data_IF_267925608434
#
_entry.id   IF_267925608434
#
_cell.length_a   1.000
_cell.length_b   1.000
_cell.length_c   1.000
_cell.angle_alpha   90.00
_cell.angle_beta   90.00
_cell.angle_gamma   90.00
#
_symmetry.space_group_name_H-M   'P 1'
#
loop_
_entity.id
_entity.type
_entity.pdbx_description
1 polymer ?
#
# COMPACT_ATOMS: atom_id res chain seq x y z
N UNK A 1 -14.55 -28.67 25.23
CA UNK A 1 -15.09 -28.00 24.47
C UNK A 1 -14.99 -26.46 24.08
N UNK A 2 -14.61 -25.85 23.85
CA UNK A 2 -14.22 -24.11 23.85
C UNK A 2 -15.19 -22.66 23.57
N UNK A 3 -15.23 -22.17 24.41
CA UNK A 3 -16.14 -21.10 24.59
C UNK A 3 -16.61 -20.72 23.33
N UNK A 4 -15.21 -20.56 22.16
CA UNK A 4 -15.56 -20.17 20.41
C UNK A 4 -16.65 -21.01 20.10
N UNK A 5 -16.44 -22.34 20.17
CA UNK A 5 -17.74 -22.94 19.25
C UNK A 5 -18.97 -23.00 19.97
N UNK A 6 -18.89 -22.68 21.38
CA UNK A 6 -20.05 -22.23 21.81
C UNK A 6 -21.36 -20.72 21.20
N UNK A 7 -19.88 -19.98 20.81
CA UNK A 7 -20.63 -18.77 20.22
C UNK A 7 -21.28 -19.04 19.06
N UNK A 8 -20.52 -19.97 18.79
CA UNK A 8 -20.21 -20.21 17.06
C UNK A 8 -22.32 -20.81 16.34
N UNK A 9 -21.84 -21.84 17.63
CA UNK A 9 -23.29 -22.27 17.89
C UNK A 9 -24.74 -21.61 17.56
N UNK A 10 -24.60 -20.97 18.66
CA UNK A 10 -25.22 -19.73 18.96
C UNK A 10 -25.68 -18.81 17.92
N UNK A 11 -24.84 -18.47 17.13
CA UNK A 11 -25.00 -17.32 16.43
C UNK A 11 -25.90 -18.14 14.83
N UNK A 12 -25.13 -19.43 15.22
CA UNK A 12 -26.33 -20.27 13.94
C UNK A 12 -27.56 -20.46 14.36
N UNK A 13 -27.82 -20.82 15.84
CA UNK A 13 -29.34 -20.83 15.96
C UNK A 13 -29.94 -19.72 15.76
N UNK A 14 -29.42 -18.29 16.29
CA UNK A 14 -30.12 -17.60 16.41
C UNK A 14 -30.60 -16.76 14.99
N UNK A 15 -29.16 -17.08 13.56
CA UNK A 15 -29.79 -16.90 12.20
C UNK A 15 -31.08 -17.95 11.53
N UNK A 16 -30.99 -18.92 12.23
CA UNK A 16 -32.15 -20.00 11.81
C UNK A 16 -33.33 -19.60 12.55
N UNK A 17 -33.72 -19.32 13.29
CA UNK A 17 -34.81 -18.88 14.30
C UNK A 17 -35.24 -17.51 13.79
N UNK A 18 -34.58 -16.62 12.49
CA UNK A 18 -35.39 -15.70 11.82
C UNK A 18 -35.36 -15.98 10.81
N UNK A 19 -36.15 -17.08 9.67
CA UNK A 19 -36.61 -17.80 8.66
C UNK A 19 -37.89 -18.40 8.89
N UNK A 20 -38.85 -17.24 8.81
CA UNK A 20 -40.14 -18.07 9.15
C UNK A 20 -40.98 -19.04 8.11
N UNK A 21 -41.15 -20.30 8.58
CA UNK A 21 -41.81 -21.04 8.08
C UNK A 21 -42.69 -20.39 6.21
N UNK A 22 -43.29 -19.49 7.01
CA UNK A 22 -44.24 -18.64 5.65
C UNK A 22 -43.54 -17.94 4.77
N UNK A 23 -41.71 -17.82 5.29
CA UNK A 23 -40.96 -16.80 3.64
C UNK A 23 -40.19 -17.64 2.47
N UNK A 24 -40.74 -19.36 3.16
CA UNK A 24 -40.40 -20.39 2.45
C UNK A 24 -41.18 -20.49 1.48
N UNK A 25 -41.01 -19.76 -0.10
CA UNK A 25 -42.24 -19.61 -1.49
C UNK A 25 -42.04 -21.10 -1.15
N UNK A 26 -43.24 -21.67 -1.46
CA UNK A 26 -43.21 -23.57 -1.72
C UNK A 26 -43.16 -23.42 -2.77
N UNK A 27 -41.92 -24.33 -3.03
CA UNK A 27 -41.54 -25.27 -4.04
C UNK A 27 -42.77 -25.83 -4.97
N UNK A 28 -43.04 -25.52 -6.12
CA UNK A 28 -43.92 -25.70 -6.72
C UNK A 28 -43.11 -27.40 -7.48
N UNK A 29 -43.43 -28.30 -7.33
CA UNK A 29 -43.01 -29.52 -7.77
C UNK A 29 -43.88 -29.68 -8.85
N UNK A 30 -43.49 -30.01 -10.04
CA UNK A 30 -44.18 -30.16 -11.58
C UNK A 30 -44.99 -31.46 -11.74
N UNK A 31 -45.92 -31.18 -11.49
CA UNK A 31 -46.76 -32.83 -11.66
C UNK A 31 -46.25 -33.34 -12.44
N UNK A 32 -45.83 -34.82 -12.35
CA UNK A 32 -45.07 -35.95 -13.48
C UNK A 32 -46.44 -36.04 -13.94
N UNK A 33 -45.93 -36.07 -15.29
CA UNK A 33 -46.63 -36.87 -16.22
C UNK A 33 -46.19 -38.71 -16.76
N UNK A 34 -47.10 -39.45 -16.81
CA UNK A 34 -47.12 -40.79 -16.39
C UNK A 34 -46.23 -41.38 -17.84
N UNK A 35 -44.56 -41.40 -17.82
CA UNK A 35 -43.82 -42.35 -18.50
C UNK A 35 -43.83 -43.83 -18.02
N UNK A 36 -44.43 -44.33 -19.33
CA UNK A 36 -44.49 -45.57 -19.30
C UNK A 36 -43.31 -46.20 -19.44
N UNK A 37 -42.74 -46.77 -18.75
CA UNK A 37 -41.62 -47.97 -18.31
C UNK A 37 -41.24 -48.57 -19.91
N UNK A 38 -40.05 -48.12 -20.24
CA UNK A 38 -39.32 -49.20 -20.93
C UNK A 38 -37.41 -49.06 -20.56
N UNK A 39 -36.45 -50.21 -20.83
CA UNK A 39 -35.38 -50.30 -19.80
C UNK A 39 -34.52 -49.57 -20.70
N UNK A 40 -33.98 -49.35 -20.31
CA UNK A 40 -32.31 -49.33 -20.17
C UNK A 40 -31.09 -48.53 -19.77
N UNK A 41 -30.37 -49.38 -19.43
CA UNK A 41 -29.01 -48.99 -18.13
C UNK A 41 -28.36 -47.66 -19.01
N UNK A 42 -27.28 -46.89 -18.61
CA UNK A 42 -26.36 -46.57 -18.19
C UNK A 42 -27.23 -44.64 -17.96
N UNK A 43 -26.67 -43.87 -17.08
CA UNK A 43 -25.54 -43.43 -16.72
C UNK A 43 -25.47 -43.02 -15.22
N UNK A 44 -24.07 -42.67 -14.29
CA UNK A 44 -23.96 -42.08 -13.72
C UNK A 44 -23.16 -40.95 -13.40
N UNK A 45 -23.76 -39.51 -14.13
CA UNK A 45 -23.00 -38.60 -14.94
C UNK A 45 -24.22 -37.47 -15.12
N UNK A 46 -25.08 -37.17 -14.90
CA UNK A 46 -26.28 -36.21 -14.93
C UNK A 46 -26.32 -35.03 -13.39
N UNK A 47 -25.76 -35.63 -12.26
CA UNK A 47 -25.72 -35.00 -11.15
C UNK A 47 -24.71 -33.75 -11.17
N UNK A 48 -23.82 -34.14 -11.74
CA UNK A 48 -22.87 -33.05 -11.82
C UNK A 48 -23.24 -31.84 -12.59
N UNK A 49 -23.40 -31.96 -13.63
CA UNK A 49 -24.02 -30.93 -14.48
C UNK A 49 -25.27 -30.09 -13.96
N UNK A 50 -26.08 -30.48 -13.11
CA UNK A 50 -26.96 -29.49 -12.81
C UNK A 50 -26.55 -28.48 -11.60
N UNK A 51 -26.02 -29.17 -11.35
CA UNK A 51 -25.17 -27.99 -9.91
C UNK A 51 -23.59 -26.55 -10.28
N UNK A 52 -22.96 -27.52 -11.66
CA UNK A 52 -21.92 -26.38 -12.54
C UNK A 52 -22.74 -24.99 -12.87
N UNK A 53 -24.44 -25.63 -13.88
CA UNK A 53 -25.33 -24.99 -14.33
C UNK A 53 -26.01 -23.76 -13.07
N UNK A 54 -26.20 -24.04 -12.05
CA UNK A 54 -27.04 -23.20 -11.04
C UNK A 54 -25.65 -21.54 -10.56
N UNK A 55 -24.42 -22.50 -10.39
CA UNK A 55 -23.34 -21.92 -10.30
C UNK A 55 -22.87 -20.95 -11.37
N UNK A 56 -22.88 -21.30 -12.41
CA UNK A 56 -22.22 -20.55 -13.56
C UNK A 56 -23.69 -19.49 -13.83
N UNK A 57 -24.84 -19.65 -13.86
CA UNK A 57 -26.35 -18.93 -13.88
C UNK A 57 -26.45 -17.71 -12.98
N UNK A 58 -25.79 -18.71 -11.32
CA UNK A 58 -25.76 -17.13 -10.49
C UNK A 58 -24.77 -16.17 -10.58
N UNK A 59 -23.73 -16.57 -11.21
CA UNK A 59 -22.51 -15.65 -11.55
C UNK A 59 -23.08 -15.12 -13.11
N UNK A 60 -23.57 -15.38 -13.71
CA UNK A 60 -24.27 -14.74 -15.07
C UNK A 60 -25.20 -13.72 -14.78
N UNK A 61 -26.42 -13.72 -13.90
CA UNK A 61 -27.70 -12.77 -13.52
C UNK A 61 -26.67 -11.69 -13.06
N UNK A 62 -25.64 -12.05 -12.22
CA UNK A 62 -24.93 -10.70 -11.61
C UNK A 62 -24.43 -9.97 -12.55
N UNK A 63 -23.87 -10.48 -14.04
CA UNK A 63 -22.78 -9.47 -14.42
C UNK A 63 -23.92 -9.04 -15.73
N UNK A 64 -25.08 -9.62 -15.82
CA UNK A 64 -25.79 -9.15 -17.11
C UNK A 64 -26.92 -8.10 -16.46
N UNK A 65 -26.92 -7.89 -14.90
CA UNK A 65 -28.15 -6.74 -14.01
C UNK A 65 -26.94 -5.71 -14.03
N UNK A 66 -25.38 -6.13 -14.53
CA UNK A 66 -25.30 -4.82 -14.51
C UNK A 66 -24.96 -3.63 -15.49
N UNK A 67 -25.71 -3.91 -16.65
CA UNK A 67 -25.93 -3.39 -18.01
C UNK A 67 -27.20 -2.35 -18.61
N UNK A 68 -27.29 -1.62 -17.27
CA UNK A 68 -27.67 -0.08 -17.94
C UNK A 68 -27.28 0.88 -17.39
N UNK A 69 -25.68 0.90 -16.98
CA UNK A 69 -25.52 2.23 -16.20
C UNK A 69 -25.76 3.82 -17.41
N UNK A 70 -26.61 4.64 -16.98
CA UNK A 70 -26.51 5.92 -17.06
C UNK A 70 -25.17 6.82 -17.50
N UNK A 71 -24.66 6.56 -18.52
CA UNK A 71 -23.41 7.61 -19.22
C UNK A 71 -23.84 9.06 -18.45
N UNK A 72 -23.75 9.09 -17.62
CA UNK A 72 -23.75 10.56 -16.68
C UNK A 72 -21.98 10.45 -15.88
N UNK A 73 -21.41 11.45 -16.19
CA UNK A 73 -20.27 11.44 -15.67
C UNK A 73 -20.57 10.88 -13.31
N UNK A 74 -19.76 9.73 -13.17
CA UNK A 74 -19.56 9.25 -12.31
C UNK A 74 -19.04 9.91 -10.95
N UNK A 75 -19.77 11.53 -9.79
CA UNK A 75 -19.45 11.89 -9.57
C UNK A 75 -19.93 10.68 -7.94
N UNK A 76 -18.62 10.21 -7.71
CA UNK A 76 -18.73 9.77 -6.60
C UNK A 76 -17.25 9.09 -6.04
N UNK A 77 -16.36 9.32 -6.67
CA UNK A 77 -14.89 8.12 -6.46
C UNK A 77 -13.59 9.05 -6.90
N UNK A 78 -13.53 10.46 -6.12
CA UNK A 78 -12.25 11.50 -6.22
C UNK A 78 -11.18 10.66 -5.76
N UNK A 79 -10.59 10.01 -6.29
CA UNK A 79 -9.24 9.21 -6.07
C UNK A 79 -8.16 10.71 -5.92
N UNK A 80 -8.06 10.84 -4.79
CA UNK A 80 -7.10 11.85 -4.47
C UNK A 80 -6.05 11.73 -3.95
N UNK A 81 -4.69 12.37 -4.14
CA UNK A 81 -3.15 11.78 -3.54
C UNK A 81 -3.09 13.62 -3.22
N UNK A 82 -1.86 13.00 -2.03
CA UNK A 82 -1.14 14.35 -1.60
C UNK A 82 0.25 14.04 -2.15
N UNK A 83 0.86 15.60 -2.33
CA UNK A 83 1.66 15.83 -3.56
C UNK A 83 3.18 16.67 -2.30
N UNK A 84 3.83 16.45 -2.25
CA UNK A 84 4.83 17.46 -0.90
C UNK A 84 5.63 17.93 -1.55
N UNK A 85 6.41 19.14 -1.32
CA UNK A 85 7.48 19.96 -1.86
C UNK A 85 8.63 18.78 -1.81
N UNK A 86 9.87 19.24 -2.69
CA UNK A 86 11.08 18.33 -2.64
C UNK A 86 11.57 19.01 -1.49
N UNK A 87 12.47 17.74 -0.99
CA UNK A 87 13.21 17.74 0.32
C UNK A 87 14.49 18.54 0.41
N UNK A 88 14.99 18.82 -0.72
CA UNK A 88 16.08 19.89 -0.92
C UNK A 88 16.37 20.84 -1.83
N UNK A 89 16.70 21.85 -0.55
CA UNK A 89 16.45 23.21 -0.59
C UNK A 89 16.91 23.69 -2.14
N UNK A 90 16.18 25.06 -2.46
CA UNK A 90 16.72 25.24 -4.11
C UNK A 90 16.31 24.35 -4.99
N UNK A 91 15.85 23.14 -4.80
CA UNK A 91 14.98 22.30 -5.95
C UNK A 91 13.82 22.96 -6.29
N UNK A 92 13.64 23.23 -7.76
CA UNK A 92 12.25 24.14 -8.12
C UNK A 92 11.23 22.82 -7.48
N UNK A 93 10.30 23.94 -7.11
CA UNK A 93 9.00 23.64 -6.28
C UNK A 93 9.12 23.51 -4.89
N UNK A 94 10.38 23.52 -4.02
CA UNK A 94 10.85 23.42 -2.85
C UNK A 94 10.14 24.43 -1.61
N UNK A 95 10.00 25.74 -2.29
CA UNK A 95 8.58 26.53 -1.25
C UNK A 95 6.97 26.44 -1.84
N UNK A 96 7.12 25.09 -2.90
CA UNK A 96 5.57 24.66 -2.75
C UNK A 96 4.31 24.42 -1.55
N UNK A 97 3.71 24.84 -1.11
CA UNK A 97 2.83 24.19 0.21
C UNK A 97 2.60 22.98 -0.13
N UNK A 98 2.42 21.65 0.37
CA UNK A 98 1.63 20.56 0.18
C UNK A 98 0.42 20.64 -0.49
N UNK A 99 -0.19 19.72 -1.70
CA UNK A 99 -1.20 20.14 -2.45
C UNK A 99 -1.99 18.86 -2.04
N UNK A 100 -3.25 18.40 -2.46
CA UNK A 100 -4.23 17.80 -3.13
C UNK A 100 -4.45 17.55 -4.18
N UNK A 101 -4.15 16.78 -4.82
CA UNK A 101 -4.59 16.47 -6.59
C UNK A 101 -5.19 15.72 -7.03
N UNK A 102 -6.45 16.12 -7.99
CA UNK A 102 -7.25 15.10 -8.51
C UNK A 102 -6.09 13.36 -9.19
N UNK A 103 -6.29 12.60 -9.07
CA UNK A 103 -5.78 11.44 -9.79
C UNK A 103 -5.80 11.07 -11.10
N UNK A 104 -7.31 11.22 -11.33
CA UNK A 104 -7.28 11.20 -12.83
C UNK A 104 -6.36 12.43 -13.93
N UNK A 105 -6.51 14.00 -13.31
CA UNK A 105 -6.52 14.75 -14.14
C UNK A 105 -4.69 15.54 -13.97
N UNK A 106 -4.25 15.20 -12.56
CA UNK A 106 -2.93 15.76 -11.85
C UNK A 106 -3.11 16.98 -11.44
N UNK A 107 -4.19 17.78 -11.45
CA UNK A 107 -4.72 19.02 -11.34
C UNK A 107 -4.81 19.33 -9.78
N UNK A 108 -4.11 20.30 -9.28
CA UNK A 108 -4.43 20.73 -8.04
C UNK A 108 -5.45 20.87 -7.60
N UNK A 109 -6.26 20.08 -6.65
CA UNK A 109 -7.65 20.88 -5.73
C UNK A 109 -7.46 21.87 -4.91
N UNK A 110 -6.18 21.62 -4.34
CA UNK A 110 -6.26 22.48 -2.97
C UNK A 110 -4.68 22.41 -2.47
N UNK A 111 -3.77 23.78 -2.48
CA UNK A 111 -2.94 23.75 -1.73
C UNK A 111 -3.61 23.58 -0.28
N UNK A 112 -2.65 23.00 0.70
CA UNK A 112 -2.71 22.85 2.17
C UNK A 112 -1.62 23.97 3.02
N UNK A 113 -2.40 24.79 4.25
CA UNK A 113 -1.51 25.46 5.12
C UNK A 113 -0.44 24.45 5.90
N UNK A 114 0.48 25.45 5.78
CA UNK A 114 1.81 24.76 6.78
C UNK A 114 1.37 25.57 8.28
N UNK A 115 1.19 24.93 9.45
CA UNK A 115 1.25 25.30 10.21
C UNK A 115 2.75 25.62 11.36
N UNK A 116 2.57 27.31 11.72
CA UNK A 116 3.61 28.43 11.62
C UNK A 116 4.92 27.08 12.51
N UNK A 117 4.56 26.06 13.51
CA UNK A 117 5.61 25.58 13.98
C UNK A 117 6.38 24.43 13.34
N UNK A 118 5.69 24.80 11.68
CA UNK A 118 6.27 23.42 11.28
C UNK A 118 7.24 24.33 10.57
N UNK A 119 8.38 23.59 10.15
CA UNK A 119 9.84 23.78 9.16
C UNK A 119 9.19 23.60 7.90
N UNK A 120 9.10 22.40 7.96
CA UNK A 120 8.82 21.22 6.56
C UNK A 120 8.22 20.18 6.62
N UNK A 121 7.74 19.52 5.56
CA UNK A 121 6.57 18.34 5.32
C UNK A 121 7.83 17.18 4.69
N UNK A 122 8.13 15.97 5.88
CA UNK A 122 9.04 15.33 5.64
C UNK A 122 8.69 14.18 4.79
N UNK A 123 7.57 13.34 5.44
CA UNK A 123 6.88 12.59 4.29
C UNK A 123 5.39 12.02 4.49
N UNK A 124 4.96 12.10 4.20
CA UNK A 124 2.98 11.28 3.91
C UNK A 124 2.78 10.49 3.23
N UNK A 125 1.97 9.86 4.04
CA UNK A 125 1.00 8.55 3.26
C UNK A 125 -0.76 8.79 3.52
N UNK A 126 -0.90 8.00 2.62
CA UNK A 126 -2.58 7.74 2.62
C UNK A 126 -3.20 6.50 3.00
N UNK A 127 -4.45 6.81 3.28
CA UNK A 127 -5.25 5.68 3.66
C UNK A 127 -6.27 5.07 2.41
N UNK A 128 -6.61 3.56 3.00
CA UNK A 128 -7.49 3.24 1.89
C UNK A 128 -8.85 4.00 1.16
N UNK A 129 -9.32 5.01 2.01
CA UNK A 129 -10.27 6.07 1.76
C UNK A 129 -9.85 7.14 0.88
N UNK A 130 -8.73 7.29 0.43
CA UNK A 130 -8.22 8.24 -0.29
C UNK A 130 -8.30 9.88 0.28
N UNK A 131 -9.09 9.84 1.48
CA UNK A 131 -9.40 10.82 2.01
C UNK A 131 -8.76 11.27 3.45
N UNK A 132 -8.06 10.27 4.13
CA UNK A 132 -6.98 10.27 5.23
C UNK A 132 -6.08 10.49 5.07
N UNK A 133 -4.97 11.53 5.34
CA UNK A 133 -3.37 11.28 5.09
C UNK A 133 -2.85 11.68 6.53
N UNK A 134 -1.50 11.06 6.37
CA UNK A 134 -1.03 11.48 7.58
C UNK A 134 0.54 12.11 7.08
N UNK A 135 0.66 13.70 7.86
CA UNK A 135 2.34 14.14 7.21
C UNK A 135 3.44 14.02 8.37
N UNK A 136 4.58 13.81 7.93
CA UNK A 136 5.43 14.02 9.57
C UNK A 136 6.22 15.28 9.06
N UNK A 137 5.91 16.13 9.96
CA UNK A 137 6.37 17.32 9.84
C UNK A 137 7.77 17.32 10.87
N UNK A 138 8.88 17.87 10.30
CA UNK A 138 10.08 18.80 11.13
C UNK A 138 9.19 20.06 11.89
N UNK A 139 9.77 20.04 12.96
CA UNK A 139 9.36 21.74 13.96
C UNK A 139 10.58 22.56 13.75
N UNK A 140 9.99 23.53 13.29
CA UNK A 140 11.10 24.94 13.59
C UNK A 140 12.23 24.95 15.04
N UNK A 141 12.01 24.84 15.99
CA UNK A 141 12.38 25.07 17.23
C UNK A 141 12.87 23.31 17.97
N UNK A 142 12.70 22.75 16.95
CA UNK A 142 13.11 21.24 17.34
C UNK A 142 15.13 21.10 17.40
N UNK A 143 15.33 21.51 19.25
CA UNK A 143 17.09 21.63 18.68
C UNK A 143 17.62 20.15 18.68
N UNK A 144 16.87 18.65 18.35
CA UNK A 144 17.10 17.25 18.36
C UNK A 144 16.93 17.07 16.64
N UNK A 145 15.71 17.67 16.20
CA UNK A 145 15.20 17.45 14.93
C UNK A 145 13.61 16.59 15.65
N UNK A 146 13.18 16.86 16.59
CA UNK A 146 12.06 16.44 16.67
C UNK A 146 10.84 16.72 15.54
N UNK A 147 10.06 15.18 15.20
CA UNK A 147 9.32 16.01 14.40
C UNK A 147 7.50 15.18 14.63
N UNK A 148 7.16 15.41 14.11
CA UNK A 148 5.19 15.66 14.85
C UNK A 148 4.26 15.04 13.52
N UNK A 149 3.73 13.64 13.79
CA UNK A 149 2.50 13.38 12.68
C UNK A 149 1.52 14.54 12.93
N UNK A 150 1.07 14.67 11.92
CA UNK A 150 -0.41 15.71 11.51
C UNK A 150 -1.22 14.64 10.92
N UNK A 151 -2.54 14.81 11.13
CA UNK A 151 -3.22 14.00 11.14
C UNK A 151 -3.96 14.99 9.59
N UNK A 152 -4.49 14.86 8.04
CA UNK A 152 -5.03 15.56 7.27
C UNK A 152 -6.22 14.78 7.29
N UNK A 153 -7.68 15.59 7.13
CA UNK A 153 -8.53 15.23 6.26
C UNK A 153 -9.39 15.75 5.31
N UNK A 154 -9.96 15.32 4.35
CA UNK A 154 -10.57 15.82 3.04
C UNK A 154 -12.05 15.19 3.04
N UNK A 155 -12.94 15.91 2.12
CA UNK A 155 -14.16 16.00 2.10
C UNK A 155 -14.19 15.13 0.62
N UNK A 156 -15.28 15.11 0.65
CA UNK A 156 -15.91 14.05 -0.94
C UNK A 156 -15.46 14.81 -1.94
N UNK A 157 -15.15 15.89 -2.24
CA UNK A 157 -14.46 17.55 -3.21
C UNK A 157 -13.35 17.52 -3.06
N UNK A 158 -12.57 16.91 -2.47
CA UNK A 158 -10.94 17.26 -2.06
C UNK A 158 -10.81 18.29 -1.02
N UNK A 159 -11.47 19.02 -0.60
CA UNK A 159 -11.59 20.17 0.52
C UNK A 159 -10.73 19.83 1.58
N UNK A 160 -9.95 20.15 2.44
CA UNK A 160 -9.08 20.33 3.63
C UNK A 160 -10.51 20.68 4.42
N UNK A 161 -10.98 19.65 5.58
CA UNK A 161 -11.97 19.44 6.84
C UNK A 161 -11.06 19.69 7.83
N UNK A 162 -10.00 18.92 8.15
CA UNK A 162 -9.26 18.96 9.16
C UNK A 162 -7.45 18.99 8.83
N UNK A 163 -6.56 19.85 9.20
CA UNK A 163 -5.39 19.46 9.27
C UNK A 163 -4.98 19.49 11.27
N UNK A 164 -4.67 18.71 11.92
CA UNK A 164 -4.56 18.72 13.20
C UNK A 164 -2.98 17.97 13.64
N UNK A 165 -2.16 18.01 14.37
CA UNK A 165 -1.58 17.34 15.31
C UNK A 165 -2.03 16.22 15.62
N UNK A 166 -1.77 14.94 15.38
CA UNK A 166 -1.76 13.87 15.91
C UNK A 166 -1.50 13.12 17.33
N UNK A 167 -2.38 13.01 17.81
CA UNK A 167 -2.35 12.48 19.76
C UNK A 167 -1.61 11.48 19.81
N UNK A 168 -0.43 12.05 20.53
CA UNK A 168 0.11 10.69 20.55
C UNK A 168 1.55 10.23 19.29
N UNK A 169 1.49 11.53 18.12
CA UNK A 169 2.24 11.37 17.28
C UNK A 169 3.67 12.22 17.04
N UNK A 170 3.77 12.46 18.34
CA UNK A 170 5.49 12.81 18.80
C UNK A 170 6.58 11.54 18.23
N UNK A 171 7.91 12.53 17.27
CA UNK A 171 8.39 11.34 17.37
C UNK A 171 9.46 11.78 17.60
N UNK A 172 10.38 10.99 18.39
CA UNK A 172 11.53 11.81 19.07
C UNK A 172 12.94 11.37 18.28
N UNK A 173 13.96 11.82 18.37
CA UNK A 173 15.09 12.05 17.71
C UNK A 173 14.78 12.71 16.19
N UNK A 174 15.81 12.19 15.26
CA UNK A 174 15.44 12.67 13.67
C UNK A 174 14.86 11.43 13.08
N UNK A 175 13.78 11.78 12.42
CA UNK A 175 13.40 10.65 11.50
C UNK A 175 14.29 11.03 10.49
N UNK A 176 14.26 9.34 9.62
CA UNK A 176 14.72 9.29 8.25
C UNK A 176 14.09 9.19 7.38
N UNK A 177 12.64 9.78 7.40
CA UNK A 177 12.07 10.29 6.17
C UNK A 177 10.59 8.62 6.19
N UNK A 178 10.95 7.98 5.75
CA UNK A 178 9.60 6.47 5.90
C UNK A 178 8.24 6.92 6.54
N UNK A 179 7.46 7.30 6.20
CA UNK A 179 6.37 7.21 6.95
C UNK A 179 5.55 5.48 6.33
N UNK A 180 4.97 4.76 7.56
CA UNK A 180 4.04 4.42 6.43
C UNK A 180 2.41 4.14 7.58
N UNK A 181 1.49 3.60 7.00
CA UNK A 181 -0.16 3.46 7.24
C UNK A 181 -0.79 1.97 6.98
N UNK A 182 -1.43 1.69 7.63
CA UNK A 182 -2.67 0.47 7.50
C UNK A 182 -3.49 1.24 6.80
N UNK A 183 -4.39 0.39 6.14
CA UNK A 183 -5.29 0.73 5.06
C UNK A 183 -6.25 1.60 5.91
N UNK A 184 -6.71 1.36 6.94
CA UNK A 184 -7.92 2.23 7.68
C UNK A 184 -7.21 3.30 8.73
N UNK A 185 -5.74 3.39 8.74
CA UNK A 185 -4.88 4.42 9.49
C UNK A 185 -5.03 4.66 10.67
N UNK A 186 -5.42 3.25 11.20
CA UNK A 186 -5.29 2.64 13.00
C UNK A 186 -3.95 2.31 13.51
N UNK A 187 -2.71 2.29 12.49
CA UNK A 187 -1.52 2.12 12.75
C UNK A 187 -0.80 2.37 12.13
N UNK A 188 0.19 3.88 12.29
CA UNK A 188 1.43 4.24 11.50
C UNK A 188 2.84 3.29 11.86
N UNK A 189 3.78 3.33 10.83
CA UNK A 189 4.79 3.18 11.30
C UNK A 189 5.99 4.09 10.70
N UNK A 190 7.06 4.73 11.37
CA UNK A 190 8.11 5.55 11.19
C UNK A 190 9.83 4.62 11.49
N UNK A 191 10.72 5.07 10.78
CA UNK A 191 12.30 5.11 11.19
C UNK A 191 12.53 6.30 11.95
N UNK A 192 13.56 6.42 13.00
CA UNK A 192 13.65 7.18 13.82
C UNK A 192 15.38 6.94 13.66
N UNK A 193 16.46 7.61 13.46
CA UNK A 193 18.01 7.82 14.37
C UNK A 193 17.75 7.38 15.52
N UNK A 194 18.25 6.65 16.11
CA UNK A 194 18.61 6.54 18.04
C UNK A 194 19.87 7.41 18.21
N UNK A 195 19.47 8.92 18.77
CA UNK A 195 20.58 9.90 18.89
C UNK A 195 21.59 9.49 20.28
N UNK A 196 20.66 8.74 20.74
CA UNK A 196 21.57 9.06 22.44
C UNK A 196 23.04 7.95 22.35
N UNK A 197 23.46 6.88 21.13
CA UNK A 197 24.45 6.65 21.13
C UNK A 197 25.94 6.83 20.23
N UNK A 198 27.15 6.56 21.10
CA UNK A 198 28.08 7.34 20.45
C UNK A 198 28.43 6.17 19.39
N UNK A 199 28.31 5.68 19.11
CA UNK A 199 28.25 4.22 18.19
C UNK A 199 27.50 4.10 16.76
N UNK A 200 27.95 3.53 15.59
CA UNK A 200 26.98 3.90 14.39
C UNK A 200 25.24 3.98 14.35
N UNK A 201 25.11 4.79 13.57
CA UNK A 201 23.49 5.05 14.15
C UNK A 201 22.77 3.79 13.87
N UNK A 202 22.36 3.73 14.92
CA UNK A 202 21.35 2.71 15.81
C UNK A 202 19.67 3.40 14.37
N UNK A 203 19.06 2.62 14.17
CA UNK A 203 18.03 2.55 13.92
C UNK A 203 16.97 2.34 14.50
N UNK A 204 15.41 3.12 15.01
CA UNK A 204 14.33 2.45 15.44
C UNK A 204 13.37 2.69 14.40
N UNK A 205 12.90 1.18 14.04
CA UNK A 205 11.14 0.85 13.60
C UNK A 205 10.08 1.62 14.98
N UNK A 206 9.56 2.57 14.87
CA UNK A 206 8.40 2.94 15.92
C UNK A 206 7.20 2.55 15.11
N UNK A 207 6.56 1.91 16.08
CA UNK A 207 4.86 1.65 15.26
C UNK A 207 4.01 2.44 16.46
N UNK A 208 3.18 3.62 15.79
CA UNK A 208 2.13 4.19 16.83
C UNK A 208 0.57 3.74 16.50
N UNK A 209 0.04 2.81 17.67
CA UNK A 209 -1.31 3.01 17.83
C UNK A 209 -2.53 4.06 17.97
N UNK A 210 -3.18 4.62 17.04
CA UNK A 210 -3.46 5.80 16.71
C UNK A 210 -4.72 6.27 17.42
N UNK A 211 -5.10 5.23 17.85
CA UNK A 211 -6.98 5.29 18.75
C UNK A 211 -6.15 5.54 20.16
N UNK A 212 -5.18 5.47 20.41
CA UNK A 212 -4.41 4.91 21.97
C UNK A 212 -3.20 5.93 22.42
N UNK A 213 -2.32 6.06 21.14
CA UNK A 213 -1.30 7.53 21.37
C UNK A 213 0.03 6.60 21.28
N UNK A 214 -0.59 5.20 21.77
CA UNK A 214 0.53 4.18 22.76
C UNK A 214 1.57 4.20 21.02
N UNK A 215 3.41 4.15 21.46
CA UNK A 215 4.34 3.14 20.58
C UNK A 215 4.62 2.31 20.73
N UNK A 216 4.84 1.41 19.98
CA UNK A 216 5.80 0.06 20.22
C UNK A 216 7.27 -0.01 19.39
N UNK A 217 8.07 -0.11 20.11
CA UNK A 217 9.39 0.22 19.50
C UNK A 217 10.55 -1.06 19.22
N UNK A 218 10.87 -1.14 17.68
CA UNK A 218 12.23 -1.87 17.99
C UNK A 218 13.29 -1.35 17.00
N UNK A 219 14.65 -1.63 17.83
CA UNK A 219 15.78 -1.34 17.27
C UNK A 219 16.83 -2.27 16.62
N UNK A 220 17.52 -1.53 16.29
CA UNK A 220 18.91 -2.63 15.58
C UNK A 220 19.69 -1.96 15.02
N UNK A 221 21.28 -2.66 15.12
CA UNK A 221 22.38 -1.77 14.45
C UNK A 221 22.41 -1.63 12.93
N UNK A 222 21.67 -0.74 12.50
CA UNK A 222 21.73 -0.36 10.50
C UNK A 222 20.35 0.71 10.78
N UNK A 223 19.99 0.85 9.42
CA UNK A 223 18.86 1.76 9.08
C UNK A 223 17.52 0.74 8.22
N UNK A 224 16.88 1.01 8.75
CA UNK A 224 15.27 0.53 8.52
C UNK A 224 14.64 1.59 7.33
N UNK A 225 14.64 1.29 6.08
CA UNK A 225 14.41 1.99 4.90
C UNK A 225 13.07 1.62 4.45
N UNK A 226 12.35 2.41 3.34
CA UNK A 226 11.23 2.30 2.22
C UNK A 226 10.38 1.54 3.22
N UNK A 227 9.47 1.81 4.80
CA UNK A 227 8.79 0.97 5.08
C UNK A 227 7.44 0.81 4.51
N UNK A 228 6.66 -0.59 4.39
CA UNK A 228 5.31 -0.38 4.17
C UNK A 228 4.63 -1.60 5.33
N UNK A 229 3.45 -0.69 5.34
CA UNK A 229 2.53 -1.89 6.52
C UNK A 229 1.55 -2.49 5.52
N UNK A 230 0.90 -3.72 6.35
CA UNK A 230 0.04 -4.22 5.62
C UNK A 230 -1.72 -3.53 5.31
N UNK A 231 -2.56 -4.01 4.62
CA UNK A 231 -3.67 -3.10 4.93
C UNK A 231 -4.27 -3.27 5.95
N UNK A 232 -4.00 -4.54 6.77
CA UNK A 232 -4.98 -4.54 8.20
C UNK A 232 -3.83 -4.29 9.46
N UNK A 233 -2.81 -3.85 9.03
CA UNK A 233 -1.88 -3.00 10.06
C UNK A 233 -1.40 -4.29 10.67
N UNK A 234 -1.10 -5.52 10.58
CA UNK A 234 -0.67 -6.47 11.44
C UNK A 234 0.96 -7.44 10.59
N UNK A 235 1.12 -6.85 9.50
CA UNK A 235 2.73 -6.64 9.09
C UNK A 235 3.42 -5.80 8.67
N UNK A 236 4.39 -5.33 8.88
CA UNK A 236 5.35 -4.42 8.46
C UNK A 236 6.10 -4.89 7.70
N UNK A 237 6.69 -4.57 6.29
CA UNK A 237 7.67 -4.61 5.16
C UNK A 237 9.12 -3.40 5.37
N UNK A 238 10.15 -3.75 5.39
CA UNK A 238 11.01 -2.85 5.54
C UNK A 238 12.43 -3.40 4.78
N UNK A 239 12.81 -2.47 3.95
CA UNK A 239 14.22 -2.49 3.58
C UNK A 239 15.48 -2.61 4.58
N UNK A 240 16.35 -3.54 4.45
CA UNK A 240 17.49 -3.31 6.05
C UNK A 240 18.71 -2.89 5.52
N UNK A 241 19.44 -1.69 6.05
CA UNK A 241 20.95 -1.97 5.69
C UNK A 241 21.33 -2.07 6.82
N UNK A 242 22.29 -3.23 7.22
CA UNK A 242 22.90 -3.35 8.03
C UNK A 242 24.61 -2.57 8.40
N UNK A 243 24.74 -2.15 9.85
CA UNK A 243 26.14 -2.05 9.89
C UNK A 243 26.95 -3.48 10.59
N UNK A 244 28.30 -3.77 10.21
CA UNK A 244 28.93 -4.78 10.94
C UNK A 244 28.90 -6.01 9.93
N UNK A 245 27.98 -7.05 11.00
CA UNK A 245 27.69 -8.20 10.73
C UNK A 245 26.38 -8.48 10.11
N UNK A 246 25.13 -7.38 10.44
CA UNK A 246 24.15 -7.35 10.26
C UNK A 246 23.88 -7.78 8.35
N UNK A 247 23.34 -8.78 7.87
CA UNK A 247 23.29 -8.84 6.68
C UNK A 247 21.93 -8.08 5.89
N UNK A 248 22.11 -7.23 4.82
CA UNK A 248 21.43 -6.49 4.18
C UNK A 248 20.05 -7.24 3.53
N UNK A 249 18.68 -6.71 3.79
CA UNK A 249 17.64 -6.95 2.43
C UNK A 249 16.36 -6.83 2.88
N UNK A 250 14.84 -7.40 2.18
CA UNK A 250 13.50 -7.07 2.87
C UNK A 250 13.74 -7.93 3.87
N UNK A 251 12.99 -7.63 5.05
CA UNK A 251 12.66 -8.27 5.77
C UNK A 251 10.66 -8.04 5.98
N UNK A 252 10.29 -8.96 6.80
CA UNK A 252 8.94 -8.61 7.61
C UNK A 252 8.97 -8.70 9.29
N UNK A 253 8.16 -7.81 9.66
CA UNK A 253 7.95 -7.96 11.29
C UNK A 253 6.48 -7.93 11.55
N UNK A 254 6.16 -8.75 12.66
CA UNK A 254 5.20 -9.03 13.04
C UNK A 254 4.65 -7.62 14.11
N UNK A 255 3.58 -6.81 13.69
CA UNK A 255 3.42 -5.79 14.78
C UNK A 255 2.91 -6.24 15.78
N UNK A 256 2.21 -7.10 16.04
CA UNK A 256 1.15 -7.47 17.05
C UNK A 256 2.42 -8.14 18.06
N UNK A 257 3.98 -8.28 17.81
CA UNK A 257 4.59 -8.84 18.34
C UNK A 257 4.90 -7.77 19.68
N UNK A 258 5.69 -7.80 20.63
CA UNK A 258 6.28 -7.25 21.82
C UNK A 258 7.83 -6.47 21.35
N UNK A 259 7.84 -5.08 21.81
CA UNK A 259 8.75 -4.80 21.15
C UNK A 259 10.35 -5.41 21.90
N UNK A 260 11.62 -4.70 21.19
CA UNK A 260 12.70 -5.13 21.70
C UNK A 260 14.02 -4.92 20.15
N UNK A 261 14.58 -6.05 19.94
CA UNK A 261 15.37 -6.04 19.12
C UNK A 261 14.51 -6.22 17.60
N UNK A 262 15.00 -5.27 16.33
CA UNK A 262 14.55 -5.37 15.44
C UNK A 262 14.71 -6.76 14.64
N UNK A 263 16.01 -7.11 14.75
CA UNK A 263 16.54 -8.21 14.00
C UNK A 263 16.36 -9.65 14.40
N UNK A 264 15.88 -10.07 15.69
CA UNK A 264 15.45 -10.80 16.08
C UNK A 264 14.19 -11.07 16.08
N UNK A 265 13.63 -9.55 16.12
CA UNK A 265 11.82 -9.91 16.36
C UNK A 265 11.32 -9.56 14.56
N UNK A 266 11.92 -9.70 13.68
CA UNK A 266 11.83 -9.75 12.05
C UNK A 266 12.58 -10.93 11.65
N UNK A 267 11.90 -10.96 9.74
CA UNK A 267 12.19 -12.30 9.50
C UNK A 267 12.52 -11.66 8.10
N UNK A 268 13.84 -12.31 7.76
CA UNK A 268 14.59 -11.62 6.46
C UNK A 268 13.86 -12.80 5.41
N UNK A 269 13.27 -11.99 4.41
CA UNK A 269 12.59 -12.74 3.39
C UNK A 269 13.55 -12.22 2.04
N UNK A 270 14.13 -11.25 1.76
CA UNK A 270 14.71 -11.44 0.55
C UNK A 270 16.31 -10.72 1.11
N UNK A 271 17.63 -11.94 0.94
CA UNK A 271 18.87 -11.15 0.87
C UNK A 271 19.36 -10.06 0.42
N UNK A 272 20.39 -9.42 0.36
CA UNK A 272 21.20 -8.49 -0.43
C UNK A 272 22.83 -8.32 -0.10
N UNK A 273 23.47 -8.38 -0.88
CA UNK A 273 23.35 -8.67 -2.31
C UNK A 273 22.76 -10.20 -2.29
N UNK A 274 21.46 -10.52 -3.40
CA UNK A 274 20.98 -11.04 -3.54
C UNK A 274 21.06 -11.94 -4.93
N UNK A 275 19.83 -13.11 -5.34
CA UNK A 275 19.42 -12.92 -6.73
C UNK A 275 18.51 -11.64 -7.20
N UNK A 276 18.41 -10.43 -6.42
CA UNK A 276 18.20 -9.10 -6.73
C UNK A 276 19.73 -8.60 -6.56
N UNK A 277 19.69 -7.53 -7.38
CA UNK A 277 21.19 -6.69 -7.23
C UNK A 277 20.76 -5.36 -6.12
N UNK A 278 19.63 -4.30 -6.07
CA UNK A 278 19.75 -3.54 -5.77
C UNK A 278 17.85 -3.54 -5.38
N UNK A 279 17.35 -3.41 -4.51
CA UNK A 279 15.81 -3.49 -4.11
C UNK A 279 15.77 -2.36 -3.65
N UNK A 280 14.13 -1.60 -4.17
CA UNK A 280 13.79 -0.06 -3.73
C UNK A 280 12.26 -0.69 -3.48
N UNK A 281 11.88 0.28 -2.40
CA UNK A 281 10.33 0.12 -1.83
C UNK A 281 10.00 -0.95 -1.81
N UNK A 282 9.81 -1.97 -1.02
CA UNK A 282 8.88 -3.10 -0.89
C UNK A 282 7.85 -2.54 -0.06
N UNK A 283 6.95 -3.63 -0.82
CA UNK A 283 5.01 -3.29 -0.40
C UNK A 283 3.97 -4.38 -0.09
N UNK A 284 3.43 -4.47 1.42
CA UNK A 284 2.57 -5.21 1.19
C UNK A 284 1.36 -5.15 0.82
N UNK A 285 0.76 -6.05 -0.05
CA UNK A 285 -0.25 -6.26 -0.79
C UNK A 285 -1.16 -7.11 -0.17
N UNK A 286 -2.51 -7.53 -0.52
CA UNK A 286 -3.22 -8.88 0.49
C UNK A 286 -2.61 -10.02 0.04
N UNK A 287 -1.75 -10.69 -1.42
CA UNK A 287 -1.64 -11.59 -1.45
C UNK A 287 -0.53 -12.36 -1.61
N UNK A 288 0.80 -10.66 -0.92
CA UNK A 288 2.49 -11.07 -0.47
C UNK A 288 3.16 -9.47 -0.56
N UNK A 289 4.88 -10.16 -0.65
CA UNK A 289 5.37 -8.57 -0.80
C UNK A 289 5.32 -8.12 -1.97
N UNK A 290 5.58 -7.26 -2.60
CA UNK A 290 6.00 -6.50 -4.04
C UNK A 290 6.90 -5.91 -3.50
N UNK A 291 8.10 -5.85 -4.54
CA UNK A 291 9.07 -5.18 -4.62
C UNK A 291 10.04 -4.48 -6.11
N UNK A 292 10.46 -3.19 -5.63
CA UNK A 292 11.48 -3.08 -6.97
C UNK A 292 12.61 -3.28 -7.28
N UNK A 293 12.60 -4.04 -8.23
CA UNK A 293 14.61 -4.24 -7.99
C UNK A 293 15.20 -3.39 -9.33
N UNK A 294 16.03 -2.60 -8.96
CA UNK A 294 16.86 -1.84 -9.80
C UNK A 294 18.81 -2.71 -10.04
N UNK A 295 18.79 -2.58 -11.02
CA UNK A 295 19.69 -3.31 -11.74
C UNK A 295 20.25 -3.01 -13.07
N UNK A 296 20.70 -4.29 -14.02
CA UNK A 296 20.76 -3.93 -15.73
C UNK A 296 19.68 -3.78 -16.34
N UNK A 297 18.15 -4.39 -15.28
CA UNK A 297 17.11 -3.84 -15.29
C UNK A 297 16.05 -3.81 -14.46
N UNK A 298 15.55 -2.62 -14.58
CA UNK A 298 14.29 -2.55 -13.53
C UNK A 298 13.27 -2.89 -13.52
N UNK A 299 12.94 -4.01 -12.49
CA UNK A 299 12.08 -5.09 -12.58
C UNK A 299 10.85 -4.87 -11.27
N UNK A 300 9.48 -5.14 -11.28
CA UNK A 300 8.48 -5.31 -10.41
C UNK A 300 8.56 -6.52 -10.55
N UNK A 301 8.72 -6.94 -9.07
CA UNK A 301 8.54 -8.62 -8.74
C UNK A 301 7.01 -9.05 -7.29
N UNK A 302 6.51 -9.93 -7.69
CA UNK A 302 5.78 -10.65 -6.41
C UNK A 302 6.60 -11.09 -5.85
N UNK A 303 7.18 -10.74 -4.60
CA UNK A 303 7.79 -12.35 -3.69
C UNK A 303 6.92 -13.11 -2.73
N UNK A 304 6.45 -14.20 -2.71
CA UNK A 304 6.12 -14.99 -1.68
C UNK A 304 6.55 -14.81 -0.08
N UNK A 305 5.83 -15.11 0.56
CA UNK A 305 5.81 -15.74 2.10
C UNK A 305 7.54 -15.99 2.33
N UNK A 306 7.59 -16.92 1.41
CA UNK A 306 8.33 -17.94 1.27
C UNK A 306 10.26 -17.17 0.84
N UNK A 307 10.44 -16.10 0.17
CA UNK A 307 11.23 -15.03 0.11
C UNK A 307 11.32 -15.24 -1.22
N UNK A 308 10.92 -16.20 -2.26
CA UNK A 308 11.06 -16.39 -3.36
C UNK A 308 10.15 -15.97 -4.24
N UNK A 309 10.84 -15.14 -5.69
CA UNK A 309 9.94 -14.46 -6.99
C UNK A 309 9.42 -15.71 -7.38
N UNK A 310 7.70 -14.69 -6.74
CA UNK A 310 6.44 -15.98 -7.28
C UNK A 310 5.86 -15.54 -8.94
N UNK A 311 6.63 -14.52 -9.27
CA UNK A 311 6.10 -13.36 -11.21
C UNK A 311 6.88 -12.35 -10.86
N UNK A 312 6.97 -12.03 -12.24
CA UNK A 312 7.87 -11.36 -12.89
C UNK A 312 6.67 -10.54 -13.22
N UNK A 313 6.32 -9.05 -12.42
CA UNK A 313 5.06 -8.62 -13.22
C UNK A 313 5.74 -7.14 -14.28
N UNK A 314 7.00 -6.68 -13.77
CA UNK A 314 6.89 -5.49 -15.07
C UNK A 314 8.87 -6.00 -15.25
N UNK A 315 8.92 -5.19 -16.09
CA UNK A 315 10.26 -5.34 -16.57
C UNK A 315 10.78 -4.30 -17.68
N UNK A 316 11.55 -3.25 -17.11
CA UNK A 316 12.03 -2.28 -18.24
C UNK A 316 14.02 -1.86 -18.09
N UNK A 317 14.38 -2.10 -19.06
CA UNK A 317 15.69 -1.57 -19.24
C UNK A 317 15.61 -0.39 -19.18
N UNK A 318 16.99 0.48 -18.22
CA UNK A 318 16.81 1.78 -17.96
C UNK A 318 17.18 2.12 -19.83
N UNK A 319 16.68 3.41 -20.50
CA UNK A 319 16.84 3.74 -21.12
C UNK A 319 18.62 4.44 -21.07
N UNK A 320 19.15 3.86 -22.10
CA UNK A 320 20.55 5.02 -22.13
C UNK A 320 20.35 6.41 -22.23
N UNK A 321 20.93 7.40 -21.39
CA UNK A 321 20.78 8.55 -21.38
C UNK A 321 21.86 8.27 -22.48
N UNK A 322 21.27 9.63 -23.23
CA UNK A 322 21.79 9.88 -24.29
C UNK A 322 23.21 11.15 -24.50
N UNK A 323 23.80 10.84 -23.88
CA UNK A 323 24.86 11.48 -23.77
C UNK A 323 25.41 12.67 -24.23
N UNK A 324 25.20 13.88 -24.16
CA UNK A 324 25.21 14.98 -25.04
C UNK A 324 26.56 14.76 -25.42
N UNK A 325 26.54 14.75 -26.77
CA UNK A 325 28.71 14.19 -27.04
C UNK A 325 28.99 15.90 -26.48
N UNK A 326 29.85 16.39 -25.93
CA UNK A 326 30.55 17.65 -25.45
C UNK A 326 30.39 17.61 -23.99
N UNK A 327 29.83 16.95 -23.22
CA UNK A 327 30.02 16.70 -21.46
C UNK A 327 31.22 16.09 -20.79
N UNK A 328 31.59 16.02 -20.53
CA UNK A 328 33.16 15.60 -19.97
C UNK A 328 32.76 14.07 -19.52
N UNK A 329 33.48 12.92 -19.10
CA UNK A 329 33.04 11.95 -18.74
C UNK A 329 32.06 11.79 -17.72
N UNK A 330 30.62 11.28 -17.75
CA UNK A 330 29.82 11.76 -16.97
C UNK A 330 30.18 11.06 -15.93
N UNK A 331 29.69 12.55 -14.51
CA UNK A 331 29.49 12.21 -13.38
C UNK A 331 28.85 10.65 -13.19
N UNK A 332 29.23 9.86 -12.06
CA UNK A 332 28.46 8.90 -12.28
C UNK A 332 27.19 8.45 -12.63
N UNK A 333 26.81 8.44 -13.69
CA UNK A 333 25.56 9.06 -14.27
C UNK A 333 24.27 8.36 -13.26
N UNK A 334 23.42 9.23 -12.47
CA UNK A 334 22.70 8.78 -11.38
C UNK A 334 21.85 7.84 -12.21
N UNK A 335 21.93 6.62 -11.60
CA UNK A 335 21.22 5.62 -12.48
C UNK A 335 19.69 5.31 -11.53
N UNK A 336 19.11 6.50 -12.14
CA UNK A 336 17.50 6.31 -11.85
C UNK A 336 17.12 5.23 -11.83
N UNK A 337 16.38 4.73 -11.19
CA UNK A 337 15.76 2.85 -11.78
C UNK A 337 14.53 3.46 -12.61
N UNK A 338 14.59 2.43 -13.49
CA UNK A 338 13.63 2.75 -14.94
C UNK A 338 12.25 2.69 -14.52
N UNK A 339 12.19 2.39 -13.37
CA UNK A 339 10.69 2.66 -12.61
C UNK A 339 10.83 2.53 -11.28
N UNK A 340 9.81 4.04 -10.63
CA UNK A 340 9.36 4.31 -9.41
C UNK A 340 7.84 3.87 -9.13
N UNK A 341 7.51 3.42 -8.05
CA UNK A 341 6.59 3.46 -7.62
C UNK A 341 6.14 4.66 -6.90
N UNK A 342 5.02 5.25 -7.17
CA UNK A 342 4.26 6.54 -6.41
C UNK A 342 3.31 6.21 -5.66
N UNK A 343 2.58 5.51 -6.29
CA UNK A 343 0.88 4.88 -5.13
C UNK A 343 0.68 3.66 -5.38
N UNK A 344 -0.12 3.37 -4.60
CA UNK A 344 -0.87 1.89 -4.77
C UNK A 344 -2.24 1.95 -4.44
N UNK A 345 -2.74 1.59 -5.00
CA UNK A 345 -4.76 1.50 -4.50
C UNK A 345 -5.08 1.10 -3.46
N UNK A 346 -5.68 1.15 -3.07
CA UNK A 346 -6.32 0.65 -1.31
C UNK A 346 -6.49 -0.73 -1.49
N UNK A 347 -7.24 -1.41 -2.86
CA UNK A 347 -7.61 -2.68 -2.70
C UNK A 347 -6.64 -3.73 -3.41
N UNK A 348 -4.92 -2.56 -3.54
CA UNK A 348 -3.97 -3.26 -4.32
C UNK A 348 -3.56 -3.89 -5.00
N UNK A 349 -4.63 -3.58 -5.89
CA UNK A 349 -4.76 -4.23 -7.49
C UNK A 349 -4.22 -3.02 -8.63
N UNK A 350 -4.05 -2.14 -8.24
CA UNK A 350 -3.66 -0.78 -9.16
C UNK A 350 -2.69 -0.29 -8.73
N UNK A 351 -1.30 0.12 -9.05
CA UNK A 351 0.17 0.87 -9.01
C UNK A 351 0.09 1.97 -9.86
N UNK A 352 0.83 3.22 -9.48
CA UNK A 352 1.15 4.26 -10.02
C UNK A 352 2.44 4.17 -10.45
N UNK A 353 3.01 4.06 -11.28
CA UNK A 353 4.44 4.20 -11.62
C UNK A 353 5.43 5.58 -12.45
N UNK A 354 5.97 5.94 -12.07
CA UNK A 354 6.94 6.31 -13.20
C UNK A 354 8.09 6.04 -13.71
N UNK A 355 8.21 6.29 -14.55
CA UNK A 355 8.76 5.79 -15.77
C UNK A 355 9.97 6.78 -16.44
N UNK A 356 10.57 7.86 -15.93
CA UNK A 356 11.02 8.76 -16.41
C UNK A 356 10.70 9.93 -16.45
N UNK A 357 9.97 9.24 -17.80
CA UNK A 357 9.31 10.45 -18.76
C UNK A 357 7.44 10.15 -19.05
N UNK A 358 7.00 9.42 -18.23
CA UNK A 358 5.59 9.06 -17.91
C UNK A 358 5.04 8.28 -16.50
N UNK A 359 3.81 8.74 -16.44
CA UNK A 359 3.38 8.06 -15.59
C UNK A 359 2.14 7.35 -15.65
N UNK A 360 2.36 6.31 -15.31
CA UNK A 360 1.64 4.86 -15.78
C UNK A 360 0.71 3.78 -14.37
N UNK A 361 -0.52 3.53 -15.04
CA UNK A 361 -1.36 2.74 -14.18
C UNK A 361 -1.45 1.41 -14.41
N UNK A 362 -0.16 0.55 -13.05
CA UNK A 362 -0.61 -1.06 -13.55
C UNK A 362 -1.55 -1.68 -13.16
N UNK A 363 -2.58 -2.16 -13.12
CA UNK A 363 -3.25 -3.26 -13.14
C UNK A 363 -2.78 -4.61 -12.78
N UNK A 364 -2.26 -5.05 -11.58
CA UNK A 364 -1.01 -5.90 -11.12
C UNK A 364 -2.02 -7.28 -11.43
N UNK A 365 -3.52 -7.76 -11.54
CA UNK A 365 -3.93 -8.56 -11.24
C UNK A 365 -4.45 -8.86 -13.53
N UNK A 366 -4.35 -8.01 -13.84
CA UNK A 366 -4.43 -8.34 -15.38
C UNK A 366 -3.28 -7.91 -16.12
N UNK A 367 -2.04 -7.14 -15.50
CA UNK A 367 -1.23 -6.49 -15.99
C UNK A 367 -1.34 -5.60 -17.21
N UNK A 368 -2.36 -4.92 -17.13
CA UNK A 368 -2.40 -4.29 -18.31
C UNK A 368 -2.05 -2.77 -17.53
N UNK A 369 -1.15 -1.97 -18.72
CA UNK A 369 -0.95 -0.88 -18.33
C UNK A 369 -1.69 0.19 -19.02
N UNK A 370 -1.80 1.36 -18.54
CA UNK A 370 -2.69 2.28 -18.65
C UNK A 370 -1.83 3.69 -18.38
N UNK A 371 -0.96 4.61 -19.51
CA UNK A 371 -0.67 5.91 -19.87
C UNK A 371 -1.27 7.05 -19.54
N UNK A 372 -0.81 7.75 -18.53
CA UNK A 372 -1.36 8.92 -18.22
C UNK A 372 -0.90 10.45 -18.28
N UNK A 373 -1.59 10.69 -19.30
CA UNK A 373 -1.21 11.90 -20.27
C UNK A 373 -0.99 13.36 -19.46
N UNK A 374 -1.40 13.44 -18.54
CA UNK A 374 -1.66 14.74 -17.83
C UNK A 374 -0.58 14.86 -16.64
N UNK A 375 0.35 13.98 -16.29
CA UNK A 375 1.27 13.29 -15.18
C UNK A 375 2.35 13.72 -15.12
N UNK A 376 2.67 14.21 -16.52
CA UNK A 376 4.46 14.54 -16.68
C UNK A 376 4.85 15.37 -15.87
N UNK A 377 4.09 16.47 -15.33
CA UNK A 377 4.52 17.70 -14.55
C UNK A 377 5.14 16.88 -12.95
N UNK A 378 4.42 15.98 -12.78
CA UNK A 378 4.73 15.65 -11.41
C UNK A 378 6.44 15.21 -10.66
N UNK A 379 7.14 16.43 -10.81
CA UNK A 379 8.56 16.53 -10.62
C UNK A 379 8.42 16.11 -8.94
N UNK A 380 7.24 15.87 -8.56
CA UNK A 380 7.63 15.80 -6.78
C UNK A 380 7.64 14.48 -6.39
N UNK A 381 8.94 14.98 -5.50
CA UNK A 381 9.78 13.72 -4.71
C UNK A 381 9.16 13.06 -3.31
N UNK A 382 7.90 12.90 -3.61
CA UNK A 382 7.25 12.12 -2.50
C UNK A 382 5.67 12.19 -2.96
N UNK A 383 4.83 11.33 -3.04
CA UNK A 383 3.53 11.28 -3.40
C UNK A 383 2.60 9.78 -2.23
N UNK A 384 2.10 10.55 -1.13
CA UNK A 384 1.33 10.17 -0.63
C UNK A 384 0.14 9.88 -1.39
N UNK A 385 -0.05 7.91 -0.84
CA UNK A 385 -1.23 7.30 -1.28
C UNK A 385 -1.25 6.48 0.00
#
# INVERSE_FOLDING_TARGET
MTEIEERLANAFDTATATVRPEDLKPLTVPAGKPVRRRARRWTPAIAAFAVAMIVAGAVLVNVLRSGEGDSGPLAGSGHYFLTLPPLQGGAPGADEPPAIRDLPSGQVIQRLPTPSEVDRWIDGVGTADNRTFFLLARLVEAERGESHIYRLRIDPRGRLVELARLPGGDVPGNSNGPLAASADGAKLAVTVSAQDHPAPPASQVRLLTVSTGRWTVWSGNGMAESLSLSPDGRRLAFQWVGFGKSPDGVRTLDTGGPAGDLLSRSRQLVPVPGPLDEVHQPWLGRDGLYLVSAGAETRLLAIANTGKVSATLLRRTPRPETATPGDGPPAVADQRPAISVYCRSADTRHVLLGTGDKTEWLDLQTRQIKTMDHLNDLDADIVGC
#
